data_IF_585259117269
#
_entry.id   IF_585259117269
#
_cell.length_a   1.000
_cell.length_b   1.000
_cell.length_c   1.000
_cell.angle_alpha   90.00
_cell.angle_beta   90.00
_cell.angle_gamma   90.00
#
_symmetry.space_group_name_H-M   'P 1'
#
loop_
_entity.id
_entity.type
_entity.pdbx_description
1 polymer ?
#
# COMPACT_ATOMS: atom_id res chain seq x y z
N UNK A 1 0.01 1.62 -32.53
CA UNK A 1 0.54 2.22 -31.12
C UNK A 1 1.07 0.67 -30.69
N UNK A 2 1.77 0.58 -29.75
CA UNK A 2 1.69 -0.42 -28.72
C UNK A 2 1.10 -0.11 -27.58
N UNK A 3 -0.08 -0.89 -27.15
CA UNK A 3 -0.97 -0.59 -25.74
C UNK A 3 0.03 -0.82 -24.72
N UNK A 4 0.84 -0.24 -24.46
CA UNK A 4 1.65 -0.52 -22.83
C UNK A 4 0.79 -0.53 -21.45
N UNK A 5 0.44 -1.19 -21.71
CA UNK A 5 0.04 -1.98 -19.80
C UNK A 5 0.82 -1.36 -18.90
N UNK A 6 0.35 -0.21 -17.92
CA UNK A 6 0.86 -0.01 -16.99
C UNK A 6 1.31 -0.85 -16.10
N UNK A 7 2.62 -0.88 -15.53
CA UNK A 7 3.59 -1.62 -14.47
C UNK A 7 3.67 -1.28 -13.07
N UNK A 8 2.62 -1.92 -12.09
CA UNK A 8 3.27 -1.95 -10.81
C UNK A 8 3.85 -2.54 -10.27
N UNK A 9 4.74 -2.16 -9.33
CA UNK A 9 5.78 -3.29 -8.78
C UNK A 9 5.09 -3.14 -6.87
N UNK A 10 5.13 -4.49 -6.58
CA UNK A 10 4.40 -4.53 -5.37
C UNK A 10 5.66 -5.18 -4.53
N UNK A 11 5.97 -4.47 -3.30
CA UNK A 11 7.08 -5.01 -2.11
C UNK A 11 5.89 -4.84 -1.37
N UNK A 12 6.80 -5.86 -0.07
CA UNK A 12 6.54 -5.75 1.20
C UNK A 12 7.05 -7.30 1.92
N UNK A 13 7.20 -7.15 3.21
CA UNK A 13 7.45 -8.59 3.96
C UNK A 13 6.60 -9.67 3.49
N UNK A 14 6.51 -11.17 3.90
CA UNK A 14 5.42 -11.81 3.72
C UNK A 14 4.25 -11.24 4.85
N UNK A 15 3.11 -11.85 5.05
CA UNK A 15 1.79 -11.93 5.23
C UNK A 15 1.37 -10.48 5.45
N UNK A 16 2.05 -9.33 4.86
CA UNK A 16 1.41 -8.14 5.08
C UNK A 16 0.40 -7.58 4.00
N UNK A 17 0.23 -8.81 3.20
CA UNK A 17 -1.38 -8.61 1.89
C UNK A 17 -0.68 -8.18 0.83
N UNK A 18 0.12 -8.39 0.02
CA UNK A 18 0.52 -7.84 -1.02
C UNK A 18 -0.80 -7.93 -2.14
N UNK A 19 -0.89 -9.86 -1.97
CA UNK A 19 -1.80 -10.02 -3.21
C UNK A 19 -3.29 -9.88 -2.45
N UNK A 20 -3.44 -9.62 -1.70
CA UNK A 20 -4.45 -9.14 -1.49
C UNK A 20 -5.21 -7.68 -2.01
N UNK A 21 -4.16 -6.94 -1.28
CA UNK A 21 -4.09 -5.74 -1.58
C UNK A 21 -4.33 -5.26 -3.58
N UNK A 22 -3.32 -6.66 -3.91
CA UNK A 22 -3.69 -6.13 -5.97
C UNK A 22 -4.87 -6.32 -6.37
N UNK A 23 -5.64 -7.66 -5.46
CA UNK A 23 -6.98 -7.92 -5.63
C UNK A 23 -7.93 -6.89 -5.53
N UNK A 24 -7.74 -6.47 -4.59
CA UNK A 24 -8.76 -5.52 -4.08
C UNK A 24 -8.34 -4.34 -4.95
N UNK A 25 -7.65 -3.84 -5.09
CA UNK A 25 -7.46 -3.14 -6.06
C UNK A 25 -7.69 -3.06 -7.60
N UNK A 26 -7.70 -3.96 -8.69
CA UNK A 26 -7.14 -4.36 -9.61
C UNK A 26 -8.24 -5.91 -9.35
N UNK A 27 -8.99 -6.41 -9.03
CA UNK A 27 -9.47 -8.01 -9.14
C UNK A 27 -8.76 -8.67 -8.95
N UNK A 28 -9.20 -10.11 -8.72
CA UNK A 28 -8.19 -11.15 -8.70
C UNK A 28 -7.19 -11.35 -9.79
N UNK A 29 -7.35 -11.35 -10.80
CA UNK A 29 -6.59 -11.27 -12.32
C UNK A 29 -6.92 -10.41 -12.92
N UNK A 30 -5.92 -9.24 -12.77
CA UNK A 30 -5.93 -8.61 -13.47
C UNK A 30 -5.42 -8.64 -15.21
N UNK A 31 -6.07 -8.10 -15.79
CA UNK A 31 -5.54 -8.30 -17.42
C UNK A 31 -4.95 -6.88 -17.68
N UNK A 32 -5.95 -5.79 -17.07
CA UNK A 32 -5.55 -4.27 -17.72
C UNK A 32 -3.85 -4.13 -17.38
N UNK A 33 -3.03 -4.67 -16.44
CA UNK A 33 -2.11 -4.47 -16.62
C UNK A 33 -1.09 -5.42 -15.78
N UNK A 34 0.16 -4.95 -15.29
CA UNK A 34 1.47 -6.06 -15.12
C UNK A 34 1.67 -5.49 -13.74
N UNK A 35 1.70 -6.93 -13.21
CA UNK A 35 1.89 -7.00 -11.77
C UNK A 35 3.41 -7.48 -11.42
N UNK A 36 4.12 -6.63 -11.04
CA UNK A 36 5.55 -6.86 -10.88
C UNK A 36 5.73 -7.33 -9.26
N UNK A 37 5.36 -8.69 -9.16
CA UNK A 37 5.47 -9.40 -7.35
C UNK A 37 6.83 -10.09 -7.34
N UNK A 38 7.65 -10.25 -6.10
CA UNK A 38 8.38 -11.43 -5.96
C UNK A 38 7.44 -11.85 -4.67
N UNK A 39 8.20 -13.20 -4.18
CA UNK A 39 7.64 -13.84 -3.23
C UNK A 39 8.12 -13.01 -1.91
N UNK A 40 7.16 -12.45 -0.49
CA UNK A 40 8.13 -11.86 0.25
C UNK A 40 9.19 -11.69 1.47
N UNK A 41 9.85 -10.68 1.45
CA UNK A 41 11.11 -10.65 2.27
C UNK A 41 10.80 -10.73 3.48
N UNK A 42 11.61 -11.61 3.99
CA UNK A 42 12.03 -11.85 5.46
C UNK A 42 12.00 -13.16 6.37
N UNK A 43 11.43 -13.78 5.15
CA UNK A 43 10.99 -16.01 5.71
C UNK A 43 12.04 -16.29 6.18
N UNK A 44 13.24 -15.85 4.89
CA UNK A 44 14.21 -16.51 5.14
C UNK A 44 15.41 -15.74 4.49
N UNK A 45 16.44 -15.57 5.34
CA UNK A 45 17.62 -14.65 5.29
C UNK A 45 18.78 -15.33 4.29
N UNK A 46 18.51 -16.38 3.77
CA UNK A 46 19.07 -17.11 2.70
C UNK A 46 18.59 -17.48 1.77
N UNK A 47 17.25 -16.64 1.81
CA UNK A 47 16.66 -16.33 0.29
C UNK A 47 16.15 -14.78 -0.32
N UNK A 48 16.48 -14.31 0.80
CA UNK A 48 16.47 -12.49 0.58
C UNK A 48 17.36 -11.88 -0.78
N UNK A 49 18.65 -11.99 -0.04
CA UNK A 49 20.02 -11.99 -1.30
C UNK A 49 19.17 -12.29 -3.00
N UNK A 50 18.61 -12.98 -3.27
CA UNK A 50 18.16 -13.61 -4.03
C UNK A 50 16.47 -12.86 -4.65
N UNK A 51 15.60 -12.66 -3.71
CA UNK A 51 14.45 -11.94 -4.04
C UNK A 51 14.92 -10.42 -3.94
N UNK A 52 15.78 -10.00 -3.48
CA UNK A 52 16.34 -8.48 -3.25
C UNK A 52 17.01 -8.20 -4.70
N UNK A 53 17.71 -9.08 -5.61
CA UNK A 53 18.39 -8.98 -6.44
C UNK A 53 17.01 -8.62 -7.87
N UNK A 54 16.49 -9.78 -7.99
CA UNK A 54 14.87 -9.62 -8.72
C UNK A 54 13.92 -8.32 -8.48
N UNK A 55 13.72 -7.88 -7.20
CA UNK A 55 13.57 -6.72 -6.90
C UNK A 55 14.18 -5.64 -7.65
N UNK A 56 15.64 -5.59 -7.51
CA UNK A 56 16.32 -4.26 -7.52
C UNK A 56 16.44 -4.15 -9.10
N UNK A 57 16.42 -5.33 -9.81
CA UNK A 57 16.03 -5.51 -11.98
C UNK A 57 14.72 -4.70 -12.00
N UNK A 58 13.66 -5.48 -11.27
CA UNK A 58 12.42 -5.11 -11.72
C UNK A 58 11.52 -3.65 -11.30
N UNK A 59 11.73 -3.46 -10.03
CA UNK A 59 11.39 -2.03 -9.92
C UNK A 59 11.80 -0.59 -10.44
N UNK A 60 12.86 -0.46 -11.02
CA UNK A 60 13.11 0.80 -11.94
C UNK A 60 12.19 0.60 -13.21
N UNK A 61 11.94 -0.06 -13.57
CA UNK A 61 10.97 -0.29 -14.95
C UNK A 61 9.56 -0.25 -14.12
N UNK A 62 9.24 -0.29 -13.40
CA UNK A 62 7.72 -0.30 -13.16
C UNK A 62 7.29 1.49 -12.93
N UNK A 63 5.49 1.68 -13.09
CA UNK A 63 5.12 2.85 -13.67
C UNK A 63 4.98 3.33 -11.96
N UNK A 64 4.90 2.18 -11.30
CA UNK A 64 4.07 3.34 -9.57
C UNK A 64 4.51 1.79 -8.89
N UNK A 65 5.09 1.96 -7.60
CA UNK A 65 5.69 0.86 -6.69
C UNK A 65 4.83 1.16 -5.26
N UNK A 66 3.95 -0.19 -4.89
CA UNK A 66 3.40 0.16 -4.12
C UNK A 66 4.35 -0.81 -2.42
N UNK A 67 4.75 0.18 -1.89
CA UNK A 67 5.30 -0.66 -0.57
C UNK A 67 4.13 -0.92 0.81
N UNK A 68 4.33 -2.62 0.50
CA UNK A 68 2.82 -2.83 1.77
C UNK A 68 3.47 -2.88 3.30
N UNK A 69 3.39 -2.46 3.96
CA UNK A 69 3.61 -3.18 5.87
C UNK A 69 2.35 -3.35 6.56
N UNK A 70 2.58 -3.86 7.28
CA UNK A 70 1.63 -4.32 8.23
C UNK A 70 1.07 -3.38 9.65
N UNK A 71 0.28 -2.70 9.52
CA UNK A 71 -0.44 -1.69 10.84
C UNK A 71 0.62 -2.11 12.13
N UNK A 72 0.02 -3.36 12.28
CA UNK A 72 0.70 -4.08 13.64
C UNK A 72 2.07 -3.79 13.88
N UNK A 73 2.88 -3.70 12.97
CA UNK A 73 4.64 -4.13 13.30
C UNK A 73 5.04 -2.91 13.95
N UNK A 74 5.65 -3.18 14.54
CA UNK A 74 6.10 -2.15 16.38
C UNK A 74 7.50 -1.80 15.52
N UNK A 75 7.68 -1.82 14.42
CA UNK A 75 9.11 -1.28 14.08
C UNK A 75 9.13 -1.12 12.54
N UNK A 76 10.12 0.05 12.01
CA UNK A 76 9.97 -0.27 10.60
C UNK A 76 11.86 -0.50 10.48
N UNK A 77 12.48 -0.82 10.92
CA UNK A 77 14.26 -1.33 11.05
C UNK A 77 14.30 -2.19 9.60
N UNK A 78 13.46 -2.91 9.20
CA UNK A 78 13.74 -4.61 8.31
C UNK A 78 13.24 -3.69 6.87
N UNK A 79 12.25 -2.74 6.91
CA UNK A 79 11.58 -1.68 5.94
C UNK A 79 12.59 -1.16 5.45
N UNK A 80 13.16 -0.11 6.29
CA UNK A 80 14.31 0.63 6.42
C UNK A 80 15.94 -0.21 5.12
N UNK A 81 16.13 -1.12 5.78
CA UNK A 81 16.90 -1.73 5.84
C UNK A 81 17.28 -2.48 3.86
N UNK A 82 15.22 -2.46 3.42
CA UNK A 82 15.45 -3.21 2.56
C UNK A 82 15.59 -2.04 1.67
N UNK A 83 14.74 -0.84 2.03
CA UNK A 83 14.92 0.46 1.05
C UNK A 83 16.25 0.84 1.09
N UNK A 84 17.09 0.62 1.92
CA UNK A 84 18.54 1.54 1.81
C UNK A 84 18.92 0.40 0.35
N UNK A 85 18.61 -0.55 0.15
CA UNK A 85 19.17 -2.00 -0.07
C UNK A 85 19.07 -1.37 -1.51
N UNK A 86 17.36 -1.68 -1.99
CA UNK A 86 16.97 -1.83 -3.33
C UNK A 86 16.82 0.38 -3.62
N UNK A 87 16.98 1.08 -2.71
CA UNK A 87 17.36 2.30 -3.21
C UNK A 87 15.77 2.32 -4.99
N UNK A 88 14.75 1.93 -4.86
CA UNK A 88 13.71 2.43 -5.57
C UNK A 88 13.34 3.87 -5.73
N UNK A 89 12.68 4.47 -7.27
CA UNK A 89 12.43 5.31 -7.62
C UNK A 89 11.49 5.64 -6.69
N UNK A 90 11.97 7.21 -6.00
CA UNK A 90 11.41 7.51 -5.14
C UNK A 90 10.35 8.62 -5.22
N UNK A 91 10.32 9.03 -6.39
CA UNK A 91 8.97 9.68 -7.20
C UNK A 91 7.81 9.00 -7.38
N UNK A 92 7.96 7.77 -7.73
CA UNK A 92 7.18 6.50 -7.83
C UNK A 92 6.75 5.60 -6.63
N UNK A 93 7.15 5.63 -5.54
CA UNK A 93 7.04 4.97 -4.26
C UNK A 93 5.67 5.62 -3.54
N UNK A 94 5.01 4.45 -3.01
CA UNK A 94 3.46 4.64 -1.87
C UNK A 94 4.04 3.51 -0.94
N UNK A 95 3.62 4.58 -0.04
CA UNK A 95 3.75 2.88 1.16
C UNK A 95 2.10 2.62 1.45
N UNK A 96 1.86 1.59 1.17
CA UNK A 96 0.60 0.97 1.97
C UNK A 96 0.47 0.44 3.46
N UNK A 97 -0.05 1.06 4.36
CA UNK A 97 0.00 0.52 5.96
C UNK A 97 -1.29 -0.59 5.68
N UNK A 98 -1.19 -1.88 5.70
CA UNK A 98 -2.32 -2.74 5.41
C UNK A 98 -2.71 -2.97 6.68
N UNK A 99 -3.95 -3.78 6.97
CA UNK A 99 -4.55 -4.70 7.91
C UNK A 99 -5.16 -3.64 9.06
N UNK A 100 -4.95 -2.22 8.69
CA UNK A 100 -5.66 -1.22 9.80
C UNK A 100 -6.82 -1.69 10.68
N UNK A 101 -7.89 -2.20 9.95
CA UNK A 101 -9.02 -3.52 10.28
C UNK A 101 -8.52 -4.32 12.24
N UNK A 102 -7.08 -4.40 12.11
CA UNK A 102 -6.60 -5.18 12.99
C UNK A 102 -5.47 -4.69 13.69
N UNK A 103 -5.63 -3.38 14.28
CA UNK A 103 -5.07 -2.37 14.73
C UNK A 103 -5.61 -2.53 16.65
N UNK A 104 -5.36 -2.92 17.60
CA UNK A 104 -5.85 -2.73 18.83
C UNK A 104 -6.80 -1.35 18.51
N UNK A 105 -8.01 -1.46 19.57
CA UNK A 105 -8.61 -2.76 20.10
C UNK A 105 -8.96 -3.94 19.74
N UNK A 106 -9.11 -3.91 18.29
CA UNK A 106 -9.40 -4.90 17.40
C UNK A 106 -10.89 -5.25 17.28
N UNK A 107 -11.85 -3.87 17.80
CA UNK A 107 -13.36 -3.83 17.98
C UNK A 107 -13.52 -3.71 16.82
N UNK A 108 -13.07 -3.71 14.93
CA UNK A 108 -13.73 -3.21 14.13
C UNK A 108 -15.47 -3.54 13.92
N UNK A 109 -15.86 -2.52 13.49
CA UNK A 109 -17.77 -3.03 14.05
C UNK A 109 -18.25 -2.00 12.05
N UNK A 110 -17.26 -2.75 10.91
CA UNK A 110 -17.60 -1.64 9.64
C UNK A 110 -16.98 -0.52 9.62
N UNK A 111 -16.01 -0.35 10.39
CA UNK A 111 -14.66 1.11 9.89
C UNK A 111 -14.23 1.10 11.55
N UNK A 112 -13.66 1.53 11.39
CA UNK A 112 -12.36 1.95 13.04
C UNK A 112 -13.59 2.59 14.00
N UNK A 113 -13.19 1.83 15.10
CA UNK A 113 -13.68 2.44 16.37
C UNK A 113 -13.50 3.93 16.53
N UNK A 114 -13.45 4.94 17.44
CA UNK A 114 -12.41 6.01 17.77
C UNK A 114 -10.92 6.06 18.31
N UNK A 115 -10.90 4.85 19.34
CA UNK A 115 -9.72 4.68 19.71
C UNK A 115 -8.62 3.43 18.74
N UNK A 116 -9.68 2.69 17.49
CA UNK A 116 -8.68 2.43 16.67
C UNK A 116 -8.41 3.55 15.91
N UNK A 117 -8.85 4.56 15.33
CA UNK A 117 -8.77 5.63 14.64
C UNK A 117 -7.87 6.46 15.07
N UNK A 118 -7.95 6.71 16.12
CA UNK A 118 -6.24 7.26 17.20
C UNK A 118 -5.31 6.51 17.03
N UNK A 119 -4.81 5.32 17.38
CA UNK A 119 -4.36 4.50 17.34
C UNK A 119 -3.75 4.23 15.71
N UNK A 120 -4.13 4.41 14.66
CA UNK A 120 -4.05 4.30 13.04
C UNK A 120 -3.43 5.87 12.72
N UNK A 121 -3.99 6.84 13.14
CA UNK A 121 -3.57 8.37 13.16
C UNK A 121 -2.06 7.80 13.65
N UNK A 122 -1.86 7.66 14.99
CA UNK A 122 0.34 7.29 15.77
C UNK A 122 0.73 6.27 14.70
N UNK A 123 -0.09 5.74 14.16
CA UNK A 123 0.91 4.65 13.21
C UNK A 123 1.07 5.25 11.78
N UNK A 124 0.22 6.24 11.40
CA UNK A 124 0.52 7.05 9.91
C UNK A 124 1.58 7.82 10.10
N UNK A 125 1.63 8.82 11.40
CA UNK A 125 2.49 9.89 11.42
C UNK A 125 3.87 9.08 11.85
N UNK A 126 3.53 8.16 12.93
CA UNK A 126 5.27 8.00 12.64
C UNK A 126 5.99 7.22 11.59
N UNK A 127 4.86 6.82 10.54
CA UNK A 127 6.02 6.29 9.30
C UNK A 127 5.80 7.43 8.34
N UNK A 128 5.22 8.24 8.19
CA UNK A 128 5.33 9.54 7.32
C UNK A 128 6.47 9.94 7.77
N UNK A 129 6.75 10.47 9.23
CA UNK A 129 8.11 10.76 9.46
C UNK A 129 9.23 10.47 9.13
N UNK A 130 9.57 9.14 9.08
CA UNK A 130 10.44 8.11 8.65
C UNK A 130 10.50 7.30 7.31
N UNK A 131 9.32 7.61 6.65
CA UNK A 131 9.14 7.18 5.02
C UNK A 131 9.41 7.81 3.88
N UNK A 132 10.02 7.96 2.65
CA UNK A 132 10.38 8.48 2.04
C UNK A 132 8.94 8.73 0.88
N UNK A 133 8.25 8.87 1.00
CA UNK A 133 6.96 9.23 0.37
C UNK A 133 5.72 8.74 0.85
N UNK A 134 4.50 9.65 -0.05
CA UNK A 134 3.15 8.91 0.73
C UNK A 134 2.77 7.54 1.55
N UNK A 135 2.06 7.72 2.50
CA UNK A 135 1.74 7.22 3.34
C UNK A 135 0.27 6.41 3.41
N UNK A 136 -0.56 5.87 2.96
CA UNK A 136 -1.89 5.75 3.40
C UNK A 136 -2.80 4.32 4.01
N UNK A 137 -3.23 4.35 5.17
CA UNK A 137 -3.71 3.46 5.93
C UNK A 137 -4.76 3.29 5.22
N UNK A 138 -5.08 1.88 5.48
CA UNK A 138 -5.98 0.85 4.61
C UNK A 138 -5.93 -0.14 4.79
N UNK A 139 -7.55 -0.98 4.51
CA UNK A 139 -7.33 -3.10 4.66
C UNK A 139 -8.38 -2.91 3.53
N UNK A 140 -7.28 -3.97 2.76
CA UNK A 140 -7.56 -5.11 1.87
C UNK A 140 -8.79 -5.72 1.80
N UNK A 141 -9.08 -6.38 3.10
CA UNK A 141 -10.12 -7.63 3.52
C UNK A 141 -11.29 -6.59 3.83
N UNK A 142 -11.23 -5.39 4.35
CA UNK A 142 -12.52 -4.80 4.64
C UNK A 142 -12.76 -3.46 3.64
N UNK A 143 -11.86 -3.71 2.38
CA UNK A 143 -12.11 -2.74 1.30
C UNK A 143 -12.15 -1.34 1.61
N UNK A 144 -11.43 -0.66 2.95
CA UNK A 144 -11.46 0.42 3.86
C UNK A 144 -10.33 1.00 2.76
N UNK A 145 -10.50 2.34 2.79
CA UNK A 145 -9.52 3.63 2.38
C UNK A 145 -8.76 2.96 0.57
N UNK A 146 -9.36 2.16 0.32
CA UNK A 146 -8.62 1.50 -1.01
C UNK A 146 -9.04 2.66 -2.10
N UNK A 147 -9.46 3.99 -2.05
CA UNK A 147 -9.46 4.71 -2.92
C UNK A 147 -8.76 6.04 -2.81
N UNK A 148 -8.54 5.86 -1.80
CA UNK A 148 -7.04 7.08 -1.22
C UNK A 148 -5.59 6.39 -1.65
N UNK A 149 -5.28 5.03 -1.02
CA UNK A 149 -4.58 3.79 -1.63
C UNK A 149 -4.22 4.38 -3.16
N UNK A 150 -5.31 4.26 -3.80
CA UNK A 150 -5.21 4.24 -5.72
C UNK A 150 -4.74 5.86 -5.51
N UNK A 151 -5.39 6.95 -5.21
CA UNK A 151 -5.32 8.36 -5.51
C UNK A 151 -3.24 8.21 -5.39
N UNK A 152 -3.22 7.56 -4.28
CA UNK A 152 -2.12 7.69 -3.92
C UNK A 152 -0.92 7.46 -5.41
N UNK A 153 -0.90 5.83 -5.51
CA UNK A 153 -0.72 5.06 -6.81
C UNK A 153 -0.70 6.06 -7.80
N UNK A 154 -2.30 6.85 -7.92
CA UNK A 154 -2.18 7.25 -9.42
C UNK A 154 -1.36 8.80 -9.67
N UNK A 155 -1.21 9.17 -8.44
CA UNK A 155 -0.29 10.60 -8.35
C UNK A 155 1.27 10.22 -7.86
N UNK A 156 1.53 9.59 -7.88
CA UNK A 156 3.11 8.85 -7.90
C UNK A 156 3.41 8.05 -9.18
N UNK A 157 2.40 7.55 -9.84
CA UNK A 157 2.39 6.84 -11.27
C UNK A 157 3.09 8.05 -12.40
N UNK A 158 4.25 7.56 -13.32
CA UNK A 158 4.88 7.94 -14.69
C UNK A 158 3.66 8.53 -15.22
N UNK A 159 3.15 10.10 -15.37
CA UNK A 159 2.44 10.64 -16.32
C UNK A 159 1.88 9.65 -17.32
N UNK A 160 2.76 9.38 -17.95
CA UNK A 160 1.96 8.51 -19.20
C UNK A 160 1.08 7.09 -19.04
N UNK A 161 1.66 6.73 -17.80
CA UNK A 161 0.84 5.38 -17.37
C UNK A 161 -0.70 5.63 -16.87
N UNK A 162 -0.68 6.94 -16.17
CA UNK A 162 -1.69 7.14 -14.95
C UNK A 162 -3.04 6.96 -15.95
N UNK A 163 -3.75 7.18 -17.01
CA UNK A 163 -4.76 7.21 -17.71
C UNK A 163 -4.73 5.49 -17.81
N UNK A 164 -3.72 4.77 -18.43
CA UNK A 164 -4.29 3.25 -18.26
C UNK A 164 -4.40 2.72 -17.27
N UNK A 165 -3.65 3.29 -15.51
CA UNK A 165 -3.35 2.66 -14.08
C UNK A 165 -5.09 3.26 -14.16
N UNK A 166 -5.78 4.03 -14.26
CA UNK A 166 -7.46 4.34 -13.95
C UNK A 166 -8.63 3.45 -14.79
N UNK A 167 -7.60 3.13 -15.96
CA UNK A 167 -8.39 2.60 -16.60
C UNK A 167 -8.83 0.57 -16.41
N UNK A 168 -7.57 0.60 -15.29
CA UNK A 168 -7.53 -1.25 -14.64
C UNK A 168 -8.13 -1.06 -13.68
N UNK A 169 -8.35 -0.13 -12.65
CA UNK A 169 -8.72 -0.02 -11.14
C UNK A 169 -10.05 -0.27 -11.03
N UNK A 170 -10.85 -1.49 -10.20
CA UNK A 170 -11.60 -2.48 -10.02
C UNK A 170 -12.09 -2.23 -8.62
N UNK A 171 -12.18 -1.57 -8.05
CA UNK A 171 -12.77 -0.81 -6.58
C UNK A 171 -14.22 -0.63 -6.16
N UNK A 172 -14.94 -1.60 -5.29
CA UNK A 172 -15.96 -1.80 -4.72
C UNK A 172 -16.00 -0.44 -3.74
N UNK A 173 -17.16 0.30 -3.89
CA UNK A 173 -17.54 1.45 -3.00
C UNK A 173 -16.83 1.07 -1.33
N UNK A 174 -16.52 1.94 -0.66
CA UNK A 174 -16.07 1.81 0.67
C UNK A 174 -17.28 2.27 1.62
N UNK A 175 -17.82 1.38 2.27
CA UNK A 175 -19.51 1.63 3.29
C UNK A 175 -18.66 2.38 4.41
N UNK A 176 -17.25 2.14 5.36
CA UNK A 176 -17.06 2.69 6.02
C UNK A 176 -16.16 4.56 6.25
N UNK A 177 -15.85 4.87 4.89
CA UNK A 177 -15.02 5.65 5.07
C UNK A 177 -16.36 6.77 5.27
N UNK A 178 -17.32 7.16 4.71
CA UNK A 178 -17.99 8.21 4.93
C UNK A 178 -18.45 8.25 6.41
N UNK A 179 -18.38 7.14 7.56
CA UNK A 179 -18.88 7.31 9.00
C UNK A 179 -17.69 7.73 9.67
N UNK A 180 -15.87 7.26 9.60
CA UNK A 180 -14.89 7.69 9.73
C UNK A 180 -14.60 9.42 9.53
N UNK A 181 -14.98 9.95 8.57
CA UNK A 181 -14.70 11.11 7.78
C UNK A 181 -15.48 12.19 8.88
N UNK A 182 -16.58 11.79 8.44
CA UNK A 182 -17.76 12.33 10.07
C UNK A 182 -17.42 12.60 11.27
N UNK A 183 -16.42 11.54 12.12
CA UNK A 183 -15.76 11.31 13.31
C UNK A 183 -14.93 12.27 13.30
N UNK A 184 -14.10 12.18 12.17
CA UNK A 184 -12.73 13.05 12.80
C UNK A 184 -12.93 14.86 12.35
N UNK A 185 -13.60 14.71 11.69
CA UNK A 185 -14.22 16.54 11.62
C UNK A 185 -14.67 16.62 12.95
N UNK A 186 -15.68 15.93 13.62
CA UNK A 186 -16.45 16.35 15.10
C UNK A 186 -15.28 16.58 16.01
N UNK A 187 -14.12 15.52 15.81
CA UNK A 187 -13.08 15.82 16.88
C UNK A 187 -11.66 16.77 16.43
N UNK A 188 -12.18 17.31 15.09
CA UNK A 188 -11.52 18.93 14.81
C UNK A 188 -10.17 18.04 14.05
N UNK A 189 -9.54 16.70 14.13
CA UNK A 189 -9.02 16.02 13.44
C UNK A 189 -8.73 16.04 11.84
N UNK A 190 -8.03 16.87 11.77
CA UNK A 190 -7.77 16.84 9.85
C UNK A 190 -6.78 16.39 9.47
N UNK A 191 -7.73 15.34 8.18
CA UNK A 191 -6.65 14.28 7.84
C UNK A 191 -5.18 14.86 6.93
#
# INVERSE_FOLDING_TARGET
MSVHLPTIGVVGVSGVGKSSTVSALFGASPTALTVQTVPGLGEDFRRDPGLLREYAARLPLCDVILWVQDARARGLALDQSYLETLRPPRDRLVFGVNQVDLIAPGDWAGGPSPEQAQHLLEVLEERKARLPGPVVGYSALRAYRLQELFTALAGACRPSAVAALRAAKSLRPDPADRRERLYLRLEGVHP
#
